data_IF_185781450114
#
_entry.id   IF_185781450114
#
_cell.length_a   1.000
_cell.length_b   1.000
_cell.length_c   1.000
_cell.angle_alpha   90.00
_cell.angle_beta   90.00
_cell.angle_gamma   90.00
#
_symmetry.space_group_name_H-M   'P 1'
#
loop_
_entity.id
_entity.type
_entity.pdbx_description
1 polymer ?
#
# COMPACT_ATOMS: atom_id res chain seq x y z
N UNK A 1 22.06 -14.17 -3.63
CA UNK A 1 21.03 -14.53 -2.07
C UNK A 1 20.11 -13.11 -1.72
N UNK A 2 18.82 -13.23 -2.57
CA UNK A 2 18.21 -11.94 -2.75
C UNK A 2 17.33 -11.79 -1.37
N UNK A 3 18.07 -11.59 -0.32
CA UNK A 3 16.92 -11.41 0.54
C UNK A 3 15.84 -10.15 0.47
N UNK A 4 14.90 -10.79 0.26
CA UNK A 4 13.28 -9.62 0.24
C UNK A 4 13.40 -9.20 1.62
N UNK A 5 13.98 -8.14 2.09
CA UNK A 5 13.19 -7.27 3.06
C UNK A 5 11.89 -6.56 2.43
N UNK A 6 10.50 -7.82 2.74
CA UNK A 6 9.60 -7.18 2.74
C UNK A 6 9.32 -6.34 3.71
N UNK A 7 9.73 -5.53 3.62
CA UNK A 7 8.64 -4.80 4.84
C UNK A 7 7.47 -4.58 4.92
N UNK A 8 6.94 -5.37 6.32
CA UNK A 8 5.37 -5.29 6.24
C UNK A 8 5.01 -4.30 7.30
N UNK A 9 5.24 -3.24 7.03
CA UNK A 9 5.02 -2.29 7.76
C UNK A 9 3.81 -1.78 8.13
N UNK A 10 3.33 -2.22 9.21
CA UNK A 10 2.43 -1.87 9.93
C UNK A 10 1.29 -1.33 9.28
N UNK A 11 0.02 -1.63 9.78
CA UNK A 11 -1.35 -0.85 9.12
C UNK A 11 -1.16 0.51 9.91
N UNK A 12 -1.09 1.35 8.67
CA UNK A 12 -1.06 2.83 8.63
C UNK A 12 -1.90 3.46 8.55
N UNK A 13 -2.40 4.15 9.33
CA UNK A 13 -3.54 4.97 9.57
C UNK A 13 -3.51 6.50 8.80
N UNK A 14 -1.80 7.13 8.63
CA UNK A 14 -1.96 8.06 7.52
C UNK A 14 -1.43 7.67 6.83
N UNK A 15 -2.21 8.45 5.26
CA UNK A 15 -1.20 8.35 4.23
C UNK A 15 -0.03 9.18 3.88
N UNK A 16 0.29 10.13 4.76
CA UNK A 16 1.20 11.00 4.51
C UNK A 16 2.88 10.32 5.47
N UNK A 17 2.36 9.49 6.34
CA UNK A 17 3.67 8.79 7.06
C UNK A 17 4.38 7.84 6.12
N UNK A 18 3.50 7.13 5.46
CA UNK A 18 4.65 6.20 4.29
C UNK A 18 4.65 6.85 3.19
N UNK A 19 5.08 8.27 3.01
CA UNK A 19 5.70 8.68 1.81
C UNK A 19 7.30 8.36 1.88
N UNK A 20 7.90 8.68 3.00
CA UNK A 20 9.60 8.44 3.29
C UNK A 20 9.72 6.90 2.84
N UNK A 21 9.04 5.63 3.11
CA UNK A 21 9.11 4.43 2.96
C UNK A 21 8.74 4.43 1.69
N UNK A 22 7.90 4.99 1.13
CA UNK A 22 7.35 4.80 -0.65
C UNK A 22 8.65 5.38 -1.48
N UNK A 23 9.59 6.35 -0.64
CA UNK A 23 10.90 6.88 -1.38
C UNK A 23 12.02 6.03 -1.45
N UNK A 24 11.96 4.89 0.24
CA UNK A 24 12.73 4.15 0.06
C UNK A 24 12.57 3.39 -1.00
N UNK A 25 11.20 2.54 -0.99
CA UNK A 25 10.98 1.34 -1.54
C UNK A 25 10.99 1.85 -3.16
N UNK A 26 11.05 3.06 -3.42
CA UNK A 26 10.84 3.25 -4.94
C UNK A 26 12.19 3.09 -5.63
N UNK A 27 13.36 3.40 -4.75
CA UNK A 27 14.87 3.22 -4.95
C UNK A 27 15.07 1.48 -5.31
N UNK A 28 14.36 0.93 -5.06
CA UNK A 28 13.98 -0.46 -5.41
C UNK A 28 13.43 -1.14 -6.95
N UNK A 29 14.55 -1.94 -7.15
CA UNK A 29 13.78 -2.44 -8.60
C UNK A 29 12.59 -3.05 -8.80
N UNK A 30 11.83 -3.10 -7.55
CA UNK A 30 10.38 -4.07 -7.29
C UNK A 30 8.96 -3.21 -7.23
N UNK A 31 7.91 -3.59 -6.98
CA UNK A 31 7.29 -3.15 -7.14
C UNK A 31 6.48 -2.59 -6.06
N UNK A 32 5.98 -1.57 -5.54
CA UNK A 32 5.23 -0.84 -4.47
C UNK A 32 3.58 -1.29 -4.13
N UNK A 33 3.08 -2.15 -3.21
CA UNK A 33 1.69 -2.28 -3.15
C UNK A 33 1.05 -1.93 -2.52
N UNK A 34 0.01 -1.25 -2.86
CA UNK A 34 -0.92 -0.54 -1.44
C UNK A 34 -2.41 -1.35 -1.87
N UNK A 35 -2.76 -1.70 -0.63
CA UNK A 35 -4.17 -2.49 -0.66
C UNK A 35 -4.81 -2.09 0.06
N UNK A 36 -6.11 -1.24 -0.55
CA UNK A 36 -7.01 -0.27 0.10
C UNK A 36 -7.10 0.76 0.54
N UNK A 37 -5.97 1.58 -0.04
CA UNK A 37 -5.65 2.83 0.60
C UNK A 37 -6.64 3.98 1.09
N UNK A 38 -7.15 4.31 2.01
CA UNK A 38 -8.16 5.73 2.11
C UNK A 38 -7.99 6.53 1.53
N UNK A 39 -7.07 7.35 1.05
CA UNK A 39 -6.76 8.43 0.27
C UNK A 39 -5.13 7.91 -0.25
N UNK A 40 -5.24 8.12 -2.16
CA UNK A 40 -4.13 8.44 -2.65
C UNK A 40 -3.44 9.59 -2.37
N UNK A 41 -2.16 9.78 -1.73
CA UNK A 41 -1.54 11.06 -1.75
C UNK A 41 -1.17 11.69 -3.64
N UNK A 42 -1.14 12.79 -3.24
CA UNK A 42 -1.64 13.60 -4.91
C UNK A 42 -0.07 13.16 -5.28
N UNK A 43 -0.41 12.97 -6.55
CA UNK A 43 0.41 12.88 -8.02
C UNK A 43 1.54 13.62 -7.53
N UNK A 44 1.15 14.78 -7.22
CA UNK A 44 2.14 16.21 -7.69
C UNK A 44 3.33 15.41 -6.07
N UNK A 45 2.90 15.38 -4.87
CA UNK A 45 3.23 14.98 -3.92
C UNK A 45 4.32 14.00 -3.91
N UNK A 46 3.74 12.70 -4.32
CA UNK A 46 4.27 11.42 -5.25
C UNK A 46 5.87 11.55 -6.07
N UNK A 47 5.68 12.12 -6.79
CA UNK A 47 6.57 13.04 -8.15
C UNK A 47 7.62 13.70 -6.98
N UNK A 48 7.19 14.79 -6.19
CA UNK A 48 8.30 15.42 -5.50
C UNK A 48 8.92 14.60 -4.11
N UNK A 49 8.80 13.43 -3.89
CA UNK A 49 8.98 12.83 -2.84
C UNK A 49 10.03 11.74 -3.66
N UNK A 50 10.16 12.11 -5.21
CA UNK A 50 11.04 10.84 -5.85
C UNK A 50 10.58 9.68 -6.39
N UNK A 51 9.19 9.26 -5.57
CA UNK A 51 8.25 8.10 -6.15
C UNK A 51 7.86 7.92 -7.57
N UNK A 52 9.06 7.05 -8.10
CA UNK A 52 8.57 6.22 -9.27
C UNK A 52 6.88 5.97 -9.49
N UNK A 53 5.75 6.50 -10.01
CA UNK A 53 4.39 6.07 -9.93
C UNK A 53 4.31 4.59 -10.68
N UNK A 54 5.27 4.69 -11.61
CA UNK A 54 5.10 3.45 -12.83
C UNK A 54 5.31 1.63 -12.00
N UNK A 55 5.90 2.20 -10.99
CA UNK A 55 6.05 0.81 -9.96
C UNK A 55 5.10 0.84 -8.80
N UNK A 56 4.47 1.57 -8.68
CA UNK A 56 3.17 1.62 -7.52
C UNK A 56 2.09 1.24 -8.17
N UNK A 57 1.60 0.23 -7.90
CA UNK A 57 0.75 -0.64 -7.94
C UNK A 57 -0.48 -0.37 -6.56
N UNK A 58 -2.09 0.02 -6.76
CA UNK A 58 -3.35 0.04 -6.20
C UNK A 58 -4.11 -1.01 -6.46
N UNK A 59 -4.42 -1.99 -5.20
CA UNK A 59 -5.21 -2.91 -5.26
C UNK A 59 -6.22 -2.93 -4.34
N UNK A 60 -7.86 -2.86 -5.14
CA UNK A 60 -8.98 -2.68 -4.15
C UNK A 60 -9.49 -4.40 -4.17
N UNK A 61 -10.06 -4.27 -2.53
CA UNK A 61 -10.54 -5.56 -2.30
C UNK A 61 -11.79 -5.34 -1.56
N UNK A 62 -12.58 -6.01 -2.09
CA UNK A 62 -14.50 -5.90 -1.86
C UNK A 62 -15.19 -6.41 -0.34
N UNK A 63 -13.92 -7.21 0.07
CA UNK A 63 -13.93 -8.22 1.28
C UNK A 63 -13.11 -8.55 1.83
N UNK A 64 -13.21 -8.64 3.49
CA UNK A 64 -12.00 -9.17 4.21
C UNK A 64 -11.63 -10.83 3.84
N UNK A 65 -11.92 -11.43 2.87
CA UNK A 65 -11.41 -12.65 2.78
C UNK A 65 -10.48 -12.63 1.64
N UNK A 66 -10.95 -12.07 0.37
CA UNK A 66 -10.06 -11.45 -0.36
C UNK A 66 -8.99 -10.06 -0.47
N UNK A 67 -8.94 -9.39 0.80
CA UNK A 67 -8.24 -8.46 1.69
C UNK A 67 -6.90 -9.37 1.91
N UNK A 68 -7.65 -10.63 2.88
CA UNK A 68 -6.13 -11.15 3.40
C UNK A 68 -5.49 -12.47 2.00
N UNK A 69 -6.29 -12.61 1.23
CA UNK A 69 -5.64 -13.51 0.43
C UNK A 69 -4.78 -12.76 -0.42
N UNK A 70 -5.32 -11.51 -1.15
CA UNK A 70 -4.41 -10.40 -1.76
C UNK A 70 -3.34 -10.20 -0.70
N UNK A 71 -3.25 -9.73 0.88
CA UNK A 71 -2.08 -9.32 1.50
C UNK A 71 -1.38 -10.58 1.32
N UNK A 72 -1.58 -12.18 1.88
CA UNK A 72 -0.96 -12.87 1.78
C UNK A 72 0.06 -13.44 0.38
N UNK A 73 -0.50 -13.35 -0.51
CA UNK A 73 -0.24 -13.40 -1.77
C UNK A 73 1.03 -12.19 -2.18
N UNK A 74 0.92 -11.28 -2.02
CA UNK A 74 1.65 -10.05 -2.33
C UNK A 74 3.46 -10.03 -1.20
N UNK A 75 2.98 -10.83 0.42
CA UNK A 75 3.59 -10.98 0.91
C UNK A 75 4.82 -12.59 0.70
N UNK A 76 3.73 -13.18 0.21
CA UNK A 76 4.73 -14.52 -0.13
C UNK A 76 5.09 -15.05 -1.48
N UNK A 77 4.96 -13.91 -2.60
CA UNK A 77 5.24 -13.75 -3.99
C UNK A 77 6.65 -13.42 -3.95
N UNK A 78 6.97 -12.57 -3.08
CA UNK A 78 8.47 -11.77 -2.81
C UNK A 78 8.83 -10.83 -4.09
N UNK A 79 7.74 -10.56 -4.78
CA UNK A 79 7.68 -9.50 -6.10
C UNK A 79 7.92 -8.21 -5.48
N UNK A 80 7.53 -7.68 -4.43
CA UNK A 80 7.04 -6.27 -4.00
C UNK A 80 8.55 -6.42 -3.17
N UNK A 81 8.57 -4.70 -2.93
CA UNK A 81 9.75 -4.08 -1.88
C UNK A 81 8.96 -3.90 -1.21
N UNK A 82 7.64 -3.21 -1.08
CA UNK A 82 6.97 -2.89 0.37
C UNK A 82 5.44 -3.03 -0.61
N UNK A 83 4.92 -4.00 1.02
CA UNK A 83 3.54 -3.69 0.69
C UNK A 83 2.81 -3.35 1.87
N UNK A 84 1.69 -1.74 1.27
CA UNK A 84 1.42 -1.31 2.49
C UNK A 84 -0.26 -2.18 2.46
N UNK A 85 -1.48 -2.14 3.43
CA UNK A 85 -2.40 -2.53 3.53
C UNK A 85 -3.25 -1.73 5.01
N UNK A 86 -4.04 -1.26 4.48
CA UNK A 86 -5.44 -0.81 5.03
C UNK A 86 -6.66 -1.61 4.99
N UNK A 87 -6.53 -2.17 6.24
CA UNK A 87 -8.02 -2.89 6.74
C UNK A 87 -9.19 -2.28 6.19
N UNK A 88 -10.25 -2.29 5.41
CA UNK A 88 -11.13 -1.95 5.49
C UNK A 88 -12.08 -1.86 6.52
N UNK A 89 -11.78 -0.96 7.29
CA UNK A 89 -12.55 -0.69 8.25
C UNK A 89 -14.08 -1.04 8.24
N UNK A 90 -14.44 -2.16 8.26
CA UNK A 90 -16.07 -2.77 8.30
C UNK A 90 -17.14 -1.69 8.48
N UNK A 91 -17.65 -0.74 6.91
CA UNK A 91 -18.19 0.56 6.89
C UNK A 91 -19.04 0.30 8.11
N UNK A 92 -18.38 1.60 8.90
CA UNK A 92 -19.18 2.21 10.06
C UNK A 92 -20.03 3.06 8.85
N UNK A 93 -21.32 2.57 8.64
CA UNK A 93 -22.45 2.83 8.21
C UNK A 93 -22.03 4.70 8.20
N UNK A 94 -21.91 5.10 7.04
CA UNK A 94 -21.75 6.44 6.25
C UNK A 94 -23.08 6.65 6.67
N UNK A 95 -23.82 7.09 7.64
CA UNK A 95 -24.86 7.52 7.89
C UNK A 95 -24.71 9.10 7.91
N UNK A 96 -24.41 9.78 6.78
CA UNK A 96 -24.96 11.00 6.55
C UNK A 96 -26.16 11.03 6.57
N UNK A 97 -26.84 11.49 7.41
CA UNK A 97 -28.34 11.23 7.30
C UNK A 97 -27.66 13.46 7.52
N UNK A 98 -28.13 13.58 5.99
CA UNK A 98 -28.72 14.97 5.44
C UNK A 98 -30.33 15.27 6.77
#
# INVERSE_FOLDING_TARGET
MYQAHTAVESIVSDPEQILPLLAEASGQSRWITLINPPALPDRQVLLHAGIDMHKVRIIHTHNRHQWLKTLSTCVCNGLNSLVVAWPELLSVQRQSRL
#
